data_IF_373544347289
#
_entry.id   IF_373544347289
#
_cell.length_a   1.000
_cell.length_b   1.000
_cell.length_c   1.000
_cell.angle_alpha   90.00
_cell.angle_beta   90.00
_cell.angle_gamma   90.00
#
_symmetry.space_group_name_H-M   'P 1'
#
loop_
_entity.id
_entity.type
_entity.pdbx_description
1 polymer ?
#
# COMPACT_ATOMS: atom_id res chain seq x y z
N UNK A 1 -17.72 12.32 -6.23
CA UNK A 1 -16.67 10.89 -6.83
C UNK A 1 -17.02 10.16 -5.70
N UNK A 2 -16.60 8.86 -6.10
CA UNK A 2 -16.74 7.96 -5.32
C UNK A 2 -15.38 7.70 -4.95
N UNK A 3 -15.03 7.75 -3.54
CA UNK A 3 -13.74 7.42 -2.57
C UNK A 3 -13.46 5.97 -3.50
N UNK A 4 -12.01 5.88 -3.40
CA UNK A 4 -10.87 4.97 -4.42
C UNK A 4 -10.32 4.06 -3.67
N UNK A 5 -10.66 4.48 -2.05
CA UNK A 5 -10.22 3.28 -0.63
C UNK A 5 -11.35 3.25 0.19
N UNK A 6 -11.31 2.09 0.61
CA UNK A 6 -12.48 1.91 2.26
C UNK A 6 -12.40 2.81 2.93
N UNK A 7 -10.80 2.95 3.38
CA UNK A 7 -10.37 3.56 5.02
C UNK A 7 -9.15 4.37 4.49
N UNK A 8 -8.84 5.67 4.72
CA UNK A 8 -7.89 6.06 4.62
C UNK A 8 -8.14 7.46 6.06
N UNK A 9 -6.84 8.25 5.91
CA UNK A 9 -6.40 8.70 7.40
C UNK A 9 -4.72 9.16 7.16
N UNK A 10 -4.37 10.43 7.74
CA UNK A 10 -3.22 10.62 7.91
C UNK A 10 -2.41 9.69 9.08
N UNK A 11 -0.99 9.45 9.12
CA UNK A 11 -0.40 8.14 10.06
C UNK A 11 -0.98 8.45 11.76
N UNK A 12 -1.18 9.64 11.99
CA UNK A 12 -1.44 10.01 13.22
C UNK A 12 -2.93 9.69 13.74
N UNK A 13 -3.96 10.09 12.35
CA UNK A 13 -5.37 9.60 12.94
C UNK A 13 -5.31 7.95 12.38
N UNK A 14 -4.62 7.27 12.15
CA UNK A 14 -4.76 5.64 11.84
C UNK A 14 -4.45 4.90 13.63
N UNK A 15 -3.16 5.90 13.85
CA UNK A 15 -2.68 5.27 14.93
C UNK A 15 -3.48 5.56 15.91
N UNK A 16 -4.61 6.71 16.38
CA UNK A 16 -5.59 6.85 17.12
C UNK A 16 -6.56 6.54 17.21
N UNK A 17 -7.11 6.00 16.02
CA UNK A 17 -8.56 5.52 16.05
C UNK A 17 -8.07 3.70 16.12
N UNK A 18 -9.42 3.12 17.07
CA UNK A 18 -9.58 1.85 17.82
C UNK A 18 -9.58 1.07 16.38
N UNK A 19 -8.52 -0.10 16.73
CA UNK A 19 -8.71 -1.39 15.94
C UNK A 19 -10.22 -1.65 15.06
N UNK A 20 -11.08 -1.71 16.50
CA UNK A 20 -12.28 -2.21 15.83
C UNK A 20 -13.30 -1.28 15.11
N UNK A 21 -13.24 -0.29 14.55
CA UNK A 21 -13.67 1.28 14.50
C UNK A 21 -13.20 0.92 13.22
N UNK A 22 -11.96 0.96 13.05
CA UNK A 22 -11.22 0.39 11.51
C UNK A 22 -11.69 -0.80 10.33
N UNK A 23 -11.78 -1.82 11.67
CA UNK A 23 -12.50 -2.99 10.86
C UNK A 23 -13.58 -3.18 10.81
N UNK A 24 -14.57 -1.90 11.37
CA UNK A 24 -16.00 -1.90 10.96
C UNK A 24 -16.45 -0.95 9.82
N UNK A 25 -15.59 0.04 9.59
CA UNK A 25 -15.21 0.33 8.49
C UNK A 25 -15.29 -0.20 7.38
N UNK A 26 -14.22 -0.87 7.30
CA UNK A 26 -14.16 -2.11 6.55
C UNK A 26 -14.42 -2.62 5.85
N UNK A 27 -15.15 -3.42 7.02
CA UNK A 27 -16.36 -4.56 7.29
C UNK A 27 -17.60 -3.61 6.34
N UNK A 28 -17.93 -2.44 6.43
CA UNK A 28 -19.37 -1.98 5.83
C UNK A 28 -19.06 -1.92 4.49
N UNK A 29 -17.90 -0.97 4.16
CA UNK A 29 -17.66 -1.32 2.60
C UNK A 29 -17.54 -2.30 1.84
N UNK A 30 -16.65 -3.23 2.42
CA UNK A 30 -16.51 -4.63 1.96
C UNK A 30 -17.86 -5.49 1.65
N UNK A 31 -19.02 -5.17 2.39
CA UNK A 31 -20.32 -5.67 2.64
C UNK A 31 -21.22 -5.56 1.57
N UNK A 32 -20.74 -4.33 1.24
CA UNK A 32 -21.78 -3.31 0.06
C UNK A 32 -21.06 -4.09 -1.08
N UNK A 33 -20.23 -4.78 -1.54
CA UNK A 33 -19.58 -4.94 -2.59
C UNK A 33 -19.61 -6.80 -2.82
N UNK A 34 -19.40 -8.00 -1.69
CA UNK A 34 -19.65 -9.14 -1.05
C UNK A 34 -19.83 -9.54 0.03
N UNK A 35 -20.92 -10.66 -0.10
CA UNK A 35 -21.42 -10.89 1.25
C UNK A 35 -21.03 -12.20 1.68
N UNK A 36 -20.04 -12.87 1.01
CA UNK A 36 -20.11 -14.25 1.49
C UNK A 36 -18.64 -15.05 1.86
N UNK A 37 -17.53 -13.80 2.03
CA UNK A 37 -16.30 -14.37 2.41
C UNK A 37 -16.00 -13.22 4.10
N UNK A 38 -16.92 -12.41 4.89
CA UNK A 38 -16.24 -12.11 5.45
C UNK A 38 -15.43 -12.03 6.49
N UNK A 39 -15.39 -13.72 7.35
CA UNK A 39 -14.36 -13.76 8.16
C UNK A 39 -13.11 -13.67 8.37
N UNK A 40 -12.55 -14.39 7.15
CA UNK A 40 -11.29 -14.50 6.71
C UNK A 40 -10.71 -13.43 6.37
N UNK A 41 -11.41 -12.27 5.57
CA UNK A 41 -10.94 -11.39 5.71
C UNK A 41 -10.88 -10.51 6.73
N UNK A 42 -11.93 -10.02 7.71
CA UNK A 42 -11.91 -9.75 9.05
C UNK A 42 -10.61 -9.84 9.86
N UNK A 43 -9.97 -11.35 9.93
CA UNK A 43 -8.94 -11.33 10.35
C UNK A 43 -7.64 -11.29 9.41
N UNK A 44 -7.46 -11.03 8.58
CA UNK A 44 -6.53 -10.49 7.52
C UNK A 44 -6.27 -9.04 8.06
N UNK A 45 -7.18 -8.19 7.85
CA UNK A 45 -7.37 -6.79 8.45
C UNK A 45 -6.89 -6.49 9.78
N UNK A 46 -7.10 -7.52 10.67
CA UNK A 46 -6.70 -7.63 11.90
C UNK A 46 -5.61 -7.72 11.98
N UNK A 47 -4.56 -8.37 11.33
CA UNK A 47 -2.96 -8.70 11.20
C UNK A 47 -2.89 -7.56 11.11
N UNK A 48 -3.03 -6.97 9.70
CA UNK A 48 -2.51 -5.69 8.70
C UNK A 48 -2.41 -4.49 9.86
N UNK A 49 -3.29 -3.93 10.43
CA UNK A 49 -4.06 -2.83 11.41
C UNK A 49 -3.27 -3.03 12.51
N UNK A 50 -2.80 -4.50 13.45
CA UNK A 50 -2.13 -4.67 14.35
C UNK A 50 -0.64 -4.37 13.46
N UNK A 51 0.03 -5.06 12.97
CA UNK A 51 0.89 -4.82 12.20
C UNK A 51 1.84 -2.87 11.82
N UNK A 52 1.02 -2.71 11.28
CA UNK A 52 0.98 -1.17 10.64
C UNK A 52 1.06 -0.21 12.07
N UNK A 53 0.10 -1.17 13.07
CA UNK A 53 0.31 -0.16 14.03
C UNK A 53 1.53 -0.13 14.73
N UNK A 54 1.88 -1.04 15.07
CA UNK A 54 3.58 -1.13 16.17
C UNK A 54 4.32 -0.52 14.70
N UNK A 55 4.63 -0.70 13.77
CA UNK A 55 5.64 0.26 13.55
C UNK A 55 5.39 1.59 12.66
N UNK A 56 4.54 2.11 12.39
CA UNK A 56 4.43 3.34 12.07
C UNK A 56 3.95 4.49 13.37
N UNK A 57 4.27 4.17 14.44
CA UNK A 57 4.62 5.74 14.88
C UNK A 57 6.09 6.58 14.78
N UNK A 58 7.30 5.96 14.23
CA UNK A 58 8.28 6.61 13.58
C UNK A 58 7.35 8.09 12.19
N UNK A 59 6.73 7.63 11.96
CA UNK A 59 6.27 8.13 10.49
C UNK A 59 4.87 9.51 11.04
N UNK A 60 4.56 9.67 12.37
CA UNK A 60 3.90 10.53 12.45
C UNK A 60 3.64 11.75 12.26
N UNK A 61 2.81 12.30 11.52
CA UNK A 61 3.09 13.93 10.86
C UNK A 61 3.56 13.96 9.26
N UNK A 62 4.27 12.59 8.81
CA UNK A 62 4.89 12.25 8.08
C UNK A 62 4.19 11.75 6.88
N UNK A 63 2.76 11.84 6.69
CA UNK A 63 2.01 11.16 5.56
C UNK A 63 0.67 10.43 5.78
N UNK A 64 0.28 9.82 4.69
CA UNK A 64 -1.08 9.18 4.87
C UNK A 64 -0.83 7.54 4.55
N UNK A 65 -2.17 6.89 5.08
CA UNK A 65 -2.28 5.70 5.22
C UNK A 65 -3.81 5.18 4.12
N UNK A 66 -3.70 4.58 3.53
CA UNK A 66 -5.24 4.05 2.16
C UNK A 66 -5.37 2.63 2.92
N UNK A 67 -6.39 1.80 3.14
CA UNK A 67 -7.00 0.48 3.19
C UNK A 67 -7.67 0.38 1.86
N UNK A 68 -7.46 -0.79 1.13
CA UNK A 68 -8.33 -1.18 0.36
C UNK A 68 -8.58 -0.04 -1.09
N UNK A 69 -7.34 0.47 -1.81
CA UNK A 69 -7.20 1.23 -2.87
C UNK A 69 -7.52 0.58 -4.16
N UNK A 70 -8.62 1.17 -4.77
CA UNK A 70 -9.11 0.76 -5.79
C UNK A 70 -8.06 1.08 -6.93
N UNK A 71 -7.96 0.42 -7.88
CA UNK A 71 -7.14 0.45 -8.80
C UNK A 71 -8.14 0.37 -10.30
N UNK A 72 -8.68 1.51 -10.46
CA UNK A 72 -10.04 1.82 -11.27
C UNK A 72 -9.63 0.89 -12.92
N UNK A 73 -8.69 0.53 -13.25
CA UNK A 73 -8.59 -0.29 -14.59
C UNK A 73 -8.62 -1.75 -14.49
N UNK A 74 -7.89 -2.40 -13.56
CA UNK A 74 -7.64 -3.70 -13.15
C UNK A 74 -9.02 -3.93 -12.14
N UNK A 75 -9.76 -3.18 -11.37
CA UNK A 75 -11.08 -3.71 -11.16
C UNK A 75 -11.12 -4.25 -9.44
N UNK A 76 -9.05 -3.94 -9.78
CA UNK A 76 -8.58 -4.72 -8.10
C UNK A 76 -8.44 -4.01 -7.01
N UNK A 77 -7.68 -4.13 -6.14
CA UNK A 77 -7.90 -3.27 -5.28
C UNK A 77 -6.30 -3.72 -4.70
N UNK A 78 -5.59 -2.77 -3.73
CA UNK A 78 -4.03 -2.78 -2.82
C UNK A 78 -4.53 -2.80 -1.78
N UNK A 79 -4.01 -3.92 -0.56
CA UNK A 79 -4.80 -3.99 0.94
C UNK A 79 -4.17 -2.70 1.18
N UNK A 80 -2.60 -2.08 1.32
CA UNK A 80 -2.59 -0.99 1.82
C UNK A 80 -1.89 -0.30 0.60
N UNK A 81 -2.07 1.08 0.68
CA UNK A 81 -0.93 2.55 -0.18
C UNK A 81 -0.42 3.20 1.69
N UNK A 82 0.82 3.06 1.80
CA UNK A 82 1.29 4.05 2.53
C UNK A 82 1.98 5.31 1.35
N UNK A 83 2.01 6.67 2.05
CA UNK A 83 2.41 7.75 1.27
C UNK A 83 2.67 8.20 1.91
N UNK A 84 4.72 8.64 2.11
CA UNK A 84 5.68 8.84 3.74
C UNK A 84 6.88 9.45 2.92
N UNK A 85 6.63 10.63 3.03
CA UNK A 85 7.61 11.49 2.55
C UNK A 85 7.73 11.89 0.99
N UNK A 86 6.42 12.08 0.22
CA UNK A 86 6.35 11.66 -0.92
C UNK A 86 6.70 10.31 -1.80
N UNK A 87 6.93 9.40 -1.30
CA UNK A 87 7.24 7.93 -1.57
C UNK A 87 5.86 7.50 -1.68
N UNK A 88 5.41 6.34 -2.53
CA UNK A 88 4.17 5.29 -2.60
C UNK A 88 4.80 4.25 -2.38
N UNK A 89 4.14 3.43 -1.31
CA UNK A 89 4.68 2.05 -0.75
C UNK A 89 3.43 1.10 -1.13
N UNK A 90 3.32 0.39 -1.98
CA UNK A 90 2.40 -0.52 -1.99
C UNK A 90 2.54 -1.74 -1.36
N UNK A 91 1.57 -2.03 -0.35
CA UNK A 91 1.65 -3.29 0.42
C UNK A 91 0.64 -4.64 0.04
N UNK A 92 1.01 -5.63 -0.25
CA UNK A 92 0.37 -6.40 -0.82
C UNK A 92 0.35 -7.61 0.49
N UNK A 93 -0.68 -7.63 1.39
CA UNK A 93 -0.89 -8.67 2.40
C UNK A 93 -0.82 -10.05 1.96
N UNK A 94 -0.43 -11.27 2.49
CA UNK A 94 -0.47 -12.76 2.29
C UNK A 94 -0.20 -12.56 3.62
N UNK A 95 -1.57 -12.56 4.93
CA UNK A 95 -1.51 -13.07 6.19
C UNK A 95 -1.84 -14.28 6.20
N UNK A 96 -0.90 -14.64 7.31
CA UNK A 96 -0.60 -15.94 7.38
C UNK A 96 -0.22 -17.41 6.25
N UNK A 97 0.70 -16.34 5.48
CA UNK A 97 1.23 -17.04 4.22
C UNK A 97 2.98 -17.07 4.74
N UNK A 98 3.55 -18.19 4.07
CA UNK A 98 4.77 -18.77 4.58
C UNK A 98 5.79 -18.55 3.23
N UNK A 99 5.00 -18.66 1.85
CA UNK A 99 5.70 -18.24 0.86
C UNK A 99 5.56 -17.15 -0.04
N UNK A 100 5.93 -16.41 -1.06
CA UNK A 100 6.22 -15.55 -2.28
C UNK A 100 5.95 -16.42 -3.32
N UNK A 101 4.78 -16.33 -3.44
CA UNK A 101 4.42 -16.73 -5.15
C UNK A 101 4.57 -15.94 -5.90
N UNK A 102 5.00 -16.64 -7.42
CA UNK A 102 5.59 -15.75 -8.71
C UNK A 102 4.51 -15.18 -8.98
N UNK A 103 2.96 -15.34 -8.88
CA UNK A 103 1.45 -14.37 -8.85
C UNK A 103 1.39 -13.64 -7.96
N UNK A 104 1.95 -13.32 -6.69
CA UNK A 104 1.81 -12.49 -5.75
C UNK A 104 2.77 -11.37 -6.07
N UNK A 105 4.09 -11.90 -6.58
CA UNK A 105 5.11 -10.95 -6.61
C UNK A 105 4.08 -10.26 -8.13
N UNK A 106 4.00 -10.99 -9.31
CA UNK A 106 3.58 -10.21 -10.47
C UNK A 106 2.17 -9.37 -10.23
N UNK A 107 1.41 -9.64 -9.34
CA UNK A 107 0.19 -8.55 -8.69
C UNK A 107 0.66 -7.44 -8.23
N UNK A 108 1.49 -7.31 -7.39
CA UNK A 108 2.15 -6.27 -6.42
C UNK A 108 2.65 -5.35 -8.13
N UNK A 109 3.46 -6.02 -8.76
CA UNK A 109 4.20 -5.49 -9.55
C UNK A 109 3.46 -4.22 -10.50
N UNK A 110 1.88 -5.26 -11.23
CA UNK A 110 1.06 -4.98 -11.97
C UNK A 110 0.53 -3.42 -11.36
N UNK A 111 0.08 -3.77 -9.96
CA UNK A 111 -0.34 -2.30 -9.28
C UNK A 111 0.78 -0.95 -9.43
N UNK A 112 1.99 -1.69 -9.32
CA UNK A 112 3.02 -0.85 -9.45
C UNK A 112 2.96 0.38 -10.35
N UNK A 113 3.26 -0.35 -11.43
CA UNK A 113 3.13 0.25 -12.98
C UNK A 113 2.08 0.66 -13.54
N UNK A 114 0.64 0.11 -13.07
CA UNK A 114 -0.42 1.17 -13.01
C UNK A 114 -0.63 2.45 -12.90
N UNK A 115 -0.05 2.68 -11.34
CA UNK A 115 -0.13 3.84 -10.81
C UNK A 115 0.42 4.47 -11.59
N UNK A 116 2.10 4.35 -11.69
CA UNK A 116 2.76 5.23 -12.59
C UNK A 116 3.00 5.78 -14.08
N UNK A 117 1.81 4.73 -14.70
CA UNK A 117 1.28 4.85 -16.05
C UNK A 117 0.14 5.63 -15.86
N UNK A 118 -0.99 5.82 -14.85
CA UNK A 118 -2.07 5.95 -15.27
C UNK A 118 -2.42 6.63 -13.98
N UNK A 119 -1.67 6.90 -12.80
CA UNK A 119 -2.50 7.94 -11.88
C UNK A 119 -1.25 9.15 -11.73
N UNK A 120 -2.31 10.12 -12.27
CA UNK A 120 -1.54 11.60 -12.15
C UNK A 120 -0.51 12.17 -11.33
N UNK A 121 -0.70 12.26 -10.18
CA UNK A 121 -0.15 12.45 -8.98
C UNK A 121 0.93 11.51 -8.55
N UNK A 122 1.20 9.87 -9.09
CA UNK A 122 2.20 9.14 -9.03
C UNK A 122 3.00 9.06 -10.23
N UNK A 123 2.81 9.90 -11.24
CA UNK A 123 3.84 9.59 -12.07
C UNK A 123 5.41 10.22 -12.29
N UNK A 124 5.70 10.74 -11.32
CA UNK A 124 6.73 11.44 -10.64
C UNK A 124 7.51 11.12 -9.63
N UNK A 125 6.46 10.31 -8.61
CA UNK A 125 6.78 9.92 -7.76
C UNK A 125 7.95 8.44 -7.42
N UNK A 126 8.69 8.46 -6.87
CA UNK A 126 9.16 6.83 -6.52
C UNK A 126 8.18 5.94 -5.73
N UNK A 127 8.10 4.92 -6.62
CA UNK A 127 6.74 3.82 -6.12
C UNK A 127 7.20 2.35 -5.75
N UNK A 128 7.38 1.56 -4.38
CA UNK A 128 7.96 0.55 -3.61
C UNK A 128 6.91 -0.38 -3.78
N UNK A 129 6.51 -0.99 -4.61
CA UNK A 129 5.94 -2.48 -4.01
C UNK A 129 6.30 -3.05 -3.58
N UNK A 130 5.55 -3.62 -2.35
CA UNK A 130 5.91 -4.19 -1.12
C UNK A 130 5.10 -5.40 -1.16
N UNK A 131 5.58 -6.66 -1.34
CA UNK A 131 4.82 -8.10 -0.95
C UNK A 131 5.18 -8.60 0.32
N UNK A 132 3.71 -8.66 1.14
CA UNK A 132 4.77 -9.00 2.96
C UNK A 132 3.67 -10.49 3.20
N UNK A 133 4.46 -11.58 3.44
CA UNK A 133 4.40 -12.87 3.43
C UNK A 133 4.41 -12.76 5.24
N UNK A 134 3.31 -12.79 5.93
CA UNK A 134 3.30 -12.09 7.09
C UNK A 134 4.24 -13.43 7.98
N UNK A 135 4.34 -14.95 8.07
CA UNK A 135 5.10 -16.20 8.02
C UNK A 135 6.33 -16.68 7.08
N UNK A 136 6.18 -16.09 6.61
CA UNK A 136 7.68 -16.65 5.82
C UNK A 136 8.82 -15.83 6.38
N UNK A 137 10.29 -16.76 6.53
CA UNK A 137 11.34 -17.04 7.33
C UNK A 137 11.87 -16.10 6.68
N UNK A 138 12.47 -16.34 5.37
CA UNK A 138 12.94 -15.44 4.94
C UNK A 138 12.68 -14.10 3.93
N UNK A 139 12.99 -13.05 3.79
CA UNK A 139 12.76 -11.88 2.84
C UNK A 139 14.23 -11.87 2.30
N UNK A 140 14.54 -12.13 0.99
CA UNK A 140 15.49 -10.84 0.56
C UNK A 140 15.25 -10.14 -0.56
N UNK A 141 15.63 -8.93 -0.22
CA UNK A 141 15.08 -7.69 -1.13
C UNK A 141 16.19 -7.09 -1.62
N UNK A 142 16.20 -6.90 -2.95
CA UNK A 142 17.55 -5.78 -3.27
C UNK A 142 16.77 -4.72 -3.94
N UNK A 143 16.56 -3.41 -3.22
CA UNK A 143 16.23 -2.58 -3.80
C UNK A 143 16.82 -1.61 -4.90
N UNK A 144 15.91 -2.21 -6.02
CA UNK A 144 16.36 -1.84 -7.42
C UNK A 144 15.52 -1.16 -8.14
N UNK A 145 15.84 0.20 -8.21
CA UNK A 145 14.92 0.58 -8.83
C UNK A 145 15.16 1.14 -10.58
N UNK A 146 14.11 1.33 -11.43
CA UNK A 146 13.95 1.92 -12.66
C UNK A 146 14.18 2.94 -12.96
N UNK A 147 14.57 3.23 -14.13
CA UNK A 147 14.71 4.42 -14.48
C UNK A 147 14.21 5.66 -14.42
N UNK A 148 12.59 5.17 -14.16
CA UNK A 148 11.10 5.68 -13.94
C UNK A 148 11.11 5.99 -12.20
N UNK A 149 12.11 5.56 -11.53
CA UNK A 149 11.42 5.49 -10.31
C UNK A 149 10.65 4.76 -9.44
N UNK A 150 9.91 3.23 -10.32
CA UNK A 150 9.37 2.48 -10.08
C UNK A 150 10.55 1.32 -9.22
N UNK A 151 10.52 0.67 -8.16
CA UNK A 151 11.46 -0.43 -7.94
C UNK A 151 10.67 -1.88 -8.00
N UNK A 152 11.66 -2.63 -8.23
CA UNK A 152 11.21 -3.79 -8.45
C UNK A 152 10.85 -4.12 -6.77
N UNK A 153 9.91 -5.42 -6.85
CA UNK A 153 9.04 -6.05 -5.86
C UNK A 153 9.75 -6.38 -5.24
N UNK A 154 9.78 -5.88 -3.35
CA UNK A 154 10.29 -6.41 -2.30
C UNK A 154 9.73 -7.32 -1.72
N UNK A 155 10.26 -8.25 -1.26
CA UNK A 155 9.89 -9.40 -0.58
C UNK A 155 10.21 -9.55 1.04
N UNK A 156 9.12 -8.79 1.81
CA UNK A 156 9.29 -9.00 3.74
C UNK A 156 8.32 -10.02 4.14
N UNK A 157 8.91 -9.90 5.48
CA UNK A 157 7.94 -10.76 6.08
C UNK A 157 7.57 -9.60 7.76
N UNK A 158 6.83 -10.35 8.79
CA UNK A 158 5.98 -9.53 9.56
C UNK A 158 7.59 -8.93 10.27
N UNK A 159 8.56 -9.39 10.37
CA UNK A 159 9.69 -9.16 11.19
C UNK A 159 10.75 -7.82 10.62
N UNK A 160 10.78 -8.43 9.39
CA UNK A 160 11.46 -7.22 8.36
C UNK A 160 10.52 -6.04 7.92
N UNK A 161 9.33 -6.07 8.18
CA UNK A 161 8.72 -5.06 7.29
C UNK A 161 9.21 -3.68 7.69
N UNK A 162 9.45 -3.80 9.44
CA UNK A 162 9.64 -2.00 9.75
C UNK A 162 10.95 -1.55 8.96
N UNK A 163 11.91 -2.26 9.41
CA UNK A 163 13.27 -2.10 8.42
C UNK A 163 12.84 -1.77 6.97
N UNK A 164 12.29 -2.79 6.36
CA UNK A 164 12.18 -2.49 4.85
C UNK A 164 11.76 -1.34 4.38
N UNK A 165 10.39 -0.72 5.14
CA UNK A 165 10.11 0.83 4.52
C UNK A 165 10.83 1.56 5.34
N UNK A 166 11.63 1.72 6.33
CA UNK A 166 12.68 2.43 6.53
C UNK A 166 13.95 3.15 5.22
N UNK A 167 14.32 1.30 4.83
CA UNK A 167 15.17 1.14 3.62
C UNK A 167 14.51 1.72 2.45
N UNK A 168 13.10 1.28 2.13
CA UNK A 168 12.73 2.31 0.96
C UNK A 168 12.87 3.48 1.16
N UNK A 169 12.17 4.48 2.34
CA UNK A 169 12.39 5.63 2.07
C UNK A 169 13.97 5.98 2.09
N UNK A 170 15.04 5.80 2.41
CA UNK A 170 16.30 5.99 2.55
C UNK A 170 17.19 5.78 0.74
N UNK A 171 16.21 4.79 0.20
CA UNK A 171 16.57 4.80 -0.99
C UNK A 171 16.16 5.42 -2.08
N UNK A 172 14.70 6.28 -1.67
CA UNK A 172 14.02 7.06 -2.65
C UNK A 172 14.82 8.54 -2.38
N UNK A 173 14.34 9.40 -3.67
CA UNK A 173 14.86 10.59 -3.19
C UNK A 173 13.63 11.44 -3.06
N UNK A 174 13.67 11.98 -1.44
CA UNK A 174 12.28 12.69 -1.12
C UNK A 174 12.02 14.26 -1.91
N UNK A 175 10.74 13.35 -2.47
CA UNK A 175 10.13 14.31 -3.30
C UNK A 175 8.83 15.49 -2.47
N UNK A 176 8.72 16.75 -2.80
CA UNK A 176 7.90 17.71 -2.20
C UNK A 176 7.03 16.29 -1.67
N UNK A 177 6.20 16.08 -0.67
CA UNK A 177 5.10 16.32 0.11
C UNK A 177 4.26 16.84 -0.01
N UNK A 178 4.41 18.08 -1.00
CA UNK A 178 2.99 18.68 -1.21
C UNK A 178 2.18 18.41 -2.47
N UNK A 179 0.98 17.77 -1.63
CA UNK A 179 -0.07 17.32 -2.25
C UNK A 179 -0.29 16.07 -1.81
N UNK A 180 0.23 15.38 -1.06
CA UNK A 180 -0.02 14.06 -0.62
C UNK A 180 -1.50 14.14 -0.33
N UNK A 181 -2.13 15.21 0.48
CA UNK A 181 -3.58 14.99 0.57
C UNK A 181 -4.47 15.29 -0.89
N UNK A 182 -4.23 15.50 -1.68
CA UNK A 182 -4.69 14.91 -2.85
C UNK A 182 -4.59 13.98 -4.02
N UNK A 183 -3.37 13.41 -3.02
CA UNK A 183 -2.80 12.03 -4.10
C UNK A 183 -4.29 11.12 -4.42
N UNK A 184 -5.01 10.34 -3.05
CA UNK A 184 -5.97 9.18 -3.14
C UNK A 184 -6.87 10.07 -4.31
N UNK A 185 -6.81 11.33 -4.29
CA UNK A 185 -8.46 11.79 -5.30
C UNK A 185 -8.14 12.27 -6.62
N UNK A 186 -6.75 11.88 -6.80
CA UNK A 186 -6.14 12.12 -8.38
C UNK A 186 -6.56 11.78 -9.51
N UNK A 187 -6.32 12.22 -10.43
CA UNK A 187 -6.68 11.80 -11.72
C UNK A 187 -6.17 10.57 -12.39
N UNK A 188 -6.87 9.54 -13.17
CA UNK A 188 -6.85 8.62 -13.72
C UNK A 188 -6.43 9.13 -15.24
N UNK A 189 -5.28 9.32 -15.71
CA UNK A 189 -4.46 9.92 -16.95
C UNK A 189 -3.46 9.47 -17.59
N UNK A 190 -3.66 8.55 -18.46
CA UNK A 190 -2.01 8.02 -19.13
C UNK A 190 -0.95 9.37 -19.08
N UNK A 191 0.43 8.76 -18.90
CA UNK A 191 1.39 9.49 -19.17
C UNK A 191 1.92 10.04 -20.84
N UNK A 192 2.49 10.72 -20.62
CA UNK A 192 2.61 11.58 -21.99
C UNK A 192 3.47 10.55 -22.99
N UNK A 193 3.98 9.33 -22.42
CA UNK A 193 5.15 8.39 -23.09
C UNK A 193 4.15 7.36 -23.56
N UNK A 194 3.20 7.14 -23.38
CA UNK A 194 2.02 6.32 -23.30
C UNK A 194 1.21 6.68 -24.64
N UNK A 195 1.42 7.47 -25.18
CA UNK A 195 0.11 8.23 -26.03
C UNK A 195 1.35 7.60 -27.84
#
# INVERSE_FOLDING_TARGET
MANRYFHGDTIEGFLAMPDAQIIGILTTAHTSLHASLQGLQNDAWREEITLLKDILTPYIGRGHIYFEYTIPRMGRRIDVVLLLDGVVLLLEFKAFNEQYTKADIAQVWDYALDLKNFHEQSHNRPIVPILVATEAVDATSDFIPFDDKVFYPILTNREQLASTIAEALLFCDKDNSEGDALWAISRYSPTPTII
#
